data_IF_229112684423
#
_entry.id   IF_229112684423
#
_cell.length_a   1.000
_cell.length_b   1.000
_cell.length_c   1.000
_cell.angle_alpha   90.00
_cell.angle_beta   90.00
_cell.angle_gamma   90.00
#
_symmetry.space_group_name_H-M   'P 1'
#
loop_
_entity.id
_entity.type
_entity.pdbx_description
1 polymer ?
#
# COMPACT_ATOMS: atom_id res chain seq x y z
N UNK A 1 8.14 -10.81 4.75
CA UNK A 1 9.09 -9.94 5.32
C UNK A 1 10.49 -9.19 3.98
N UNK A 2 9.95 -8.25 3.39
CA UNK A 2 10.61 -8.16 2.36
C UNK A 2 11.70 -7.01 3.03
N UNK A 3 12.79 -7.70 2.39
CA UNK A 3 14.10 -6.99 2.55
C UNK A 3 14.82 -6.77 1.81
N UNK A 4 14.99 -5.55 0.75
CA UNK A 4 16.52 -5.31 0.35
C UNK A 4 16.21 -3.81 0.29
N UNK A 5 17.63 -3.02 0.71
CA UNK A 5 17.53 -1.45 0.25
C UNK A 5 18.63 -1.62 -0.74
N UNK A 6 18.78 -0.55 -1.72
CA UNK A 6 19.89 -0.38 -2.67
C UNK A 6 19.70 0.84 -3.36
N UNK A 7 20.58 2.15 -2.82
CA UNK A 7 20.57 3.30 -2.82
C UNK A 7 21.10 4.31 -3.95
N UNK A 8 20.85 3.94 -5.10
CA UNK A 8 21.71 4.52 -5.87
C UNK A 8 21.27 4.14 -7.15
N UNK A 9 20.07 5.14 -7.78
CA UNK A 9 19.48 5.05 -8.97
C UNK A 9 18.39 6.34 -9.05
N UNK A 10 17.77 6.80 -10.32
CA UNK A 10 17.05 7.70 -10.96
C UNK A 10 15.56 7.53 -10.14
N UNK A 11 15.27 7.67 -9.40
CA UNK A 11 13.91 7.77 -8.77
C UNK A 11 13.32 6.96 -9.32
N UNK A 12 12.73 6.88 -10.65
CA UNK A 12 12.39 5.68 -11.68
C UNK A 12 12.51 4.66 -11.16
N UNK A 13 13.94 4.50 -11.32
CA UNK A 13 14.39 3.17 -11.35
C UNK A 13 14.30 2.45 -10.36
N UNK A 14 14.43 3.13 -8.97
CA UNK A 14 14.15 3.39 -7.55
C UNK A 14 12.64 2.17 -7.74
N UNK A 15 12.04 3.05 -7.78
CA UNK A 15 10.32 2.51 -8.44
C UNK A 15 10.36 1.56 -8.79
N UNK A 16 10.61 1.17 -10.15
CA UNK A 16 10.67 0.01 -10.55
C UNK A 16 11.28 -1.05 -9.95
N UNK A 17 12.51 -1.16 -8.99
CA UNK A 17 13.26 -1.95 -8.20
C UNK A 17 12.55 -2.58 -7.21
N UNK A 18 11.70 -1.75 -6.80
CA UNK A 18 10.76 -1.40 -5.45
C UNK A 18 9.46 -1.77 -5.30
N UNK A 19 9.49 -2.40 -6.71
CA UNK A 19 7.62 -3.14 -6.76
C UNK A 19 7.57 -4.72 -7.44
N UNK A 20 7.26 -4.87 -6.15
CA UNK A 20 7.38 -6.90 -6.10
C UNK A 20 5.71 -6.53 -6.40
N UNK A 21 5.17 -7.43 -8.02
CA UNK A 21 3.85 -7.81 -8.56
C UNK A 21 3.44 -8.60 -7.08
N UNK A 22 3.82 -8.88 -6.39
CA UNK A 22 2.89 -9.85 -5.29
C UNK A 22 2.42 -8.93 -4.01
N UNK A 23 3.41 -7.76 -4.03
CA UNK A 23 2.73 -6.64 -3.47
C UNK A 23 1.32 -6.47 -3.96
N UNK A 24 1.28 -6.24 -5.62
CA UNK A 24 0.46 -5.61 -5.99
C UNK A 24 -1.54 -6.26 -5.71
N UNK A 25 -2.70 -5.28 -5.16
CA UNK A 25 -3.45 -5.35 -4.59
C UNK A 25 -4.76 -4.92 -5.62
N UNK A 26 -5.85 -5.89 -5.87
CA UNK A 26 -6.68 -4.70 -6.94
C UNK A 26 -7.58 -4.49 -5.96
N UNK A 27 -7.66 -2.88 -7.13
CA UNK A 27 -8.86 -1.71 -6.33
C UNK A 27 -10.02 -2.04 -6.56
N UNK A 28 -10.91 -3.38 -7.21
CA UNK A 28 -12.19 -3.47 -6.57
C UNK A 28 -12.22 -4.31 -5.39
N UNK A 29 -11.38 -4.95 -5.19
CA UNK A 29 -11.20 -5.82 -3.68
C UNK A 29 -11.51 -4.65 -2.35
N UNK A 30 -10.77 -3.66 -2.57
CA UNK A 30 -10.38 -2.42 -1.54
C UNK A 30 -11.16 -1.66 -1.70
N UNK A 31 -12.67 -1.42 -0.14
CA UNK A 31 -13.32 -0.44 0.10
C UNK A 31 -12.22 0.59 1.16
N UNK A 32 -12.46 1.79 0.63
CA UNK A 32 -11.94 2.64 1.48
C UNK A 32 -13.15 3.34 2.22
N UNK A 33 -12.61 3.30 3.49
CA UNK A 33 -13.16 4.10 5.03
C UNK A 33 -13.09 5.66 4.83
N UNK A 34 -13.19 6.08 6.45
CA UNK A 34 -12.97 7.18 6.41
C UNK A 34 -11.37 7.77 6.85
N UNK A 35 -10.76 8.70 6.85
CA UNK A 35 -9.55 9.36 7.13
C UNK A 35 -9.31 9.32 8.61
N UNK A 36 -8.14 8.60 9.03
CA UNK A 36 -7.44 8.51 10.39
C UNK A 36 -6.51 8.56 10.79
N UNK A 37 -5.51 9.37 9.77
CA UNK A 37 -4.52 9.83 10.04
C UNK A 37 -3.91 10.81 9.14
N UNK A 38 -3.05 12.31 9.45
CA UNK A 38 -2.54 13.16 8.04
C UNK A 38 -0.66 13.02 8.58
N UNK A 39 -0.31 12.53 7.86
CA UNK A 39 1.54 12.28 7.86
C UNK A 39 1.66 13.25 6.71
N UNK A 40 3.33 13.71 6.63
CA UNK A 40 4.14 14.31 5.99
C UNK A 40 3.88 14.11 4.56
N UNK A 41 3.59 12.77 4.34
CA UNK A 41 3.51 12.17 3.06
C UNK A 41 2.21 12.39 2.25
N UNK A 42 0.94 12.26 3.12
CA UNK A 42 -0.18 12.26 2.66
C UNK A 42 -0.98 11.77 3.52
N UNK A 43 -2.55 11.15 3.36
CA UNK A 43 -3.33 10.55 4.31
C UNK A 43 -3.38 9.58 4.42
N UNK A 44 -3.79 8.92 5.39
CA UNK A 44 -3.90 8.08 5.73
C UNK A 44 -5.29 7.35 6.22
N UNK A 45 -6.42 6.46 5.53
CA UNK A 45 -7.20 6.12 5.55
C UNK A 45 -7.73 4.71 5.94
N UNK A 46 -8.78 4.65 6.96
CA UNK A 46 -9.41 2.95 7.26
C UNK A 46 -10.07 2.55 6.31
N UNK A 47 -9.77 1.40 5.95
CA UNK A 47 -10.42 0.48 4.54
C UNK A 47 -10.80 -0.65 5.11
N UNK A 48 -11.45 -2.03 4.12
CA UNK A 48 -11.49 -3.29 4.12
C UNK A 48 -11.16 -3.68 2.55
N UNK A 49 -10.16 -4.44 2.94
CA UNK A 49 -9.75 -5.54 2.27
C UNK A 49 -10.56 -6.33 1.48
N UNK A 50 -10.81 -7.06 0.99
CA UNK A 50 -11.38 -8.49 0.56
C UNK A 50 -10.14 -9.55 -0.02
N UNK A 51 -9.95 -10.66 0.34
CA UNK A 51 -8.78 -11.84 0.26
C UNK A 51 -7.41 -11.15 0.32
N UNK A 52 -7.23 -9.95 1.28
CA UNK A 52 -5.88 -9.92 1.15
C UNK A 52 -5.12 -10.79 1.92
N UNK A 53 -5.82 -11.16 3.03
CA UNK A 53 -5.50 -12.50 3.83
C UNK A 53 -5.86 -13.74 3.62
N UNK A 54 -4.82 -15.00 3.76
CA UNK A 54 -5.81 -16.17 2.98
C UNK A 54 -6.96 -17.04 4.09
N UNK A 55 -6.67 -16.43 5.32
CA UNK A 55 -7.54 -16.86 6.35
C UNK A 55 -8.79 -15.69 6.51
N UNK A 56 -8.58 -14.81 6.51
CA UNK A 56 -9.82 -13.38 6.42
C UNK A 56 -10.44 -13.00 4.99
N UNK A 57 -11.71 -13.64 4.76
CA UNK A 57 -12.41 -12.97 3.69
C UNK A 57 -12.27 -11.63 4.31
N UNK A 58 -12.45 -10.70 4.62
CA UNK A 58 -12.13 -9.77 4.85
C UNK A 58 -11.49 -8.72 5.79
N UNK A 59 -10.76 -8.19 5.56
CA UNK A 59 -9.41 -7.62 6.98
C UNK A 59 -9.61 -5.89 7.01
N UNK A 60 -9.27 -5.43 7.83
CA UNK A 60 -9.80 -3.82 7.96
C UNK A 60 -8.49 -4.05 8.13
N UNK A 61 -8.08 -2.51 7.02
CA UNK A 61 -6.68 -2.58 6.95
C UNK A 61 -6.38 -0.56 7.02
N UNK A 62 -4.89 -0.39 7.62
CA UNK A 62 -4.37 0.90 6.79
C UNK A 62 -4.07 1.00 5.47
N UNK A 63 -4.83 2.44 4.49
CA UNK A 63 -4.45 2.83 3.32
C UNK A 63 -3.77 4.11 3.50
N UNK A 64 -2.40 4.09 3.38
CA UNK A 64 -1.78 5.00 2.91
C UNK A 64 -1.69 5.73 1.88
N UNK A 65 -1.64 6.97 1.96
CA UNK A 65 -1.80 7.49 0.63
C UNK A 65 -0.71 8.34 0.26
N UNK A 66 -0.21 9.02 -0.94
CA UNK A 66 0.62 10.34 -1.40
C UNK A 66 -0.45 11.55 -1.85
N UNK A 67 0.48 12.48 -1.67
CA UNK A 67 -0.18 13.39 -2.18
C UNK A 67 0.73 14.13 -3.02
N UNK A 68 0.54 14.14 -4.18
CA UNK A 68 1.55 15.21 -5.49
C UNK A 68 1.63 16.31 -5.08
#
# INVERSE_FOLDING_TARGET
NCHRFQTEGTISTIISSYYDDQCEFSRENLAVGHLIGKGAFGFVYQGVAKGINSKEKLTTVAIKTVRG
#
